data_IF_238344927433
#
_entry.id   IF_238344927433
#
_cell.length_a   1.000
_cell.length_b   1.000
_cell.length_c   1.000
_cell.angle_alpha   90.00
_cell.angle_beta   90.00
_cell.angle_gamma   90.00
#
_symmetry.space_group_name_H-M   'P 1'
#
loop_
_entity.id
_entity.type
_entity.pdbx_description
1 polymer ?
#
# COMPACT_ATOMS: atom_id res chain seq x y z
N UNK A 1 36.01 7.58 18.94
CA UNK A 1 35.13 8.64 18.52
C UNK A 1 34.78 8.20 17.76
N UNK A 2 34.07 7.22 17.73
CA UNK A 2 32.58 6.66 16.35
C UNK A 2 32.01 8.09 15.96
N UNK A 3 32.22 8.23 14.45
CA UNK A 3 31.61 9.26 13.92
C UNK A 3 30.21 8.59 14.15
N UNK A 4 29.60 9.25 14.88
CA UNK A 4 27.50 9.10 14.83
C UNK A 4 27.08 9.07 13.16
N UNK A 5 27.02 8.05 12.61
CA UNK A 5 26.12 8.16 11.66
C UNK A 5 24.82 9.44 11.25
N UNK A 6 25.63 10.30 9.75
CA UNK A 6 24.63 11.41 10.07
C UNK A 6 23.33 11.04 10.04
N UNK A 7 22.50 10.16 10.39
CA UNK A 7 21.13 10.03 10.00
C UNK A 7 20.67 10.81 8.37
N UNK A 8 20.01 10.36 7.93
CA UNK A 8 19.26 11.45 6.96
C UNK A 8 17.53 11.46 7.33
N UNK A 9 17.26 12.39 8.31
CA UNK A 9 16.36 12.67 9.20
C UNK A 9 15.79 12.86 7.72
N UNK A 10 14.77 12.31 7.01
CA UNK A 10 13.11 12.55 6.10
C UNK A 10 12.67 13.58 6.79
N UNK A 11 12.03 14.11 5.66
CA UNK A 11 11.53 15.24 6.10
C UNK A 11 10.54 15.28 6.34
N UNK A 12 9.57 14.50 6.00
CA UNK A 12 8.54 13.73 6.48
C UNK A 12 8.12 13.17 7.77
N UNK A 13 9.62 12.65 8.50
CA UNK A 13 9.82 12.56 9.78
C UNK A 13 8.46 12.69 10.84
N UNK A 14 8.72 14.06 11.18
CA UNK A 14 7.82 14.65 12.49
C UNK A 14 6.39 14.71 11.94
N UNK A 15 6.00 14.78 10.92
CA UNK A 15 4.60 14.40 10.44
C UNK A 15 4.06 13.16 10.41
N UNK A 16 4.85 12.15 9.94
CA UNK A 16 4.11 10.69 10.48
C UNK A 16 4.25 10.97 11.86
N UNK A 17 4.87 11.43 12.00
CA UNK A 17 4.92 11.63 14.32
C UNK A 17 3.88 11.78 14.81
N UNK A 18 3.38 12.88 14.35
CA UNK A 18 2.06 13.96 14.41
C UNK A 18 0.91 13.32 14.08
N UNK A 19 1.02 12.59 13.02
CA UNK A 19 -0.28 11.55 13.07
C UNK A 19 -0.63 9.93 13.99
N UNK A 20 0.30 9.38 13.79
CA UNK A 20 0.65 8.28 14.83
C UNK A 20 0.28 9.10 15.73
N UNK A 21 0.22 10.08 16.46
CA UNK A 21 0.30 10.63 18.15
C UNK A 21 -1.45 11.36 17.60
N UNK A 22 -1.38 11.62 16.49
CA UNK A 22 -2.87 11.86 16.71
C UNK A 22 -4.23 10.38 16.35
N UNK A 23 -3.54 9.79 15.89
CA UNK A 23 -4.52 8.50 15.50
C UNK A 23 -4.76 7.71 17.17
N UNK A 24 -3.75 7.70 17.59
CA UNK A 24 -3.63 7.43 19.16
C UNK A 24 -4.53 7.73 19.57
N UNK A 25 -4.80 9.35 20.47
CA UNK A 25 -5.25 10.60 20.55
C UNK A 25 -6.94 10.49 20.10
N UNK A 26 -7.03 10.10 19.06
CA UNK A 26 -8.35 10.38 18.49
C UNK A 26 -9.47 9.57 18.67
N UNK A 27 -9.09 8.77 19.33
CA UNK A 27 -9.52 7.25 19.76
C UNK A 27 -9.97 6.52 18.61
N UNK A 28 -9.82 6.94 17.08
CA UNK A 28 -10.17 6.37 15.92
C UNK A 28 -9.91 5.28 15.37
N UNK A 29 -9.58 4.52 16.83
CA UNK A 29 -9.13 3.07 16.89
C UNK A 29 -9.63 1.47 15.73
N UNK A 30 -11.04 2.01 15.53
CA UNK A 30 -11.80 0.69 14.57
C UNK A 30 -10.90 1.23 13.12
N UNK A 31 -10.29 2.24 12.70
CA UNK A 31 -10.15 2.36 11.34
C UNK A 31 -9.00 3.08 10.79
N UNK A 32 -8.02 2.45 10.94
CA UNK A 32 -6.82 3.55 10.04
C UNK A 32 -7.23 3.51 8.81
N UNK A 33 -7.97 2.41 8.02
CA UNK A 33 -7.99 2.64 6.84
C UNK A 33 -9.20 3.79 6.69
N UNK A 34 -9.93 4.53 7.08
CA UNK A 34 -11.09 5.98 6.90
C UNK A 34 -9.88 7.05 6.97
N UNK A 35 -8.97 6.72 8.18
CA UNK A 35 -8.04 7.70 7.92
C UNK A 35 -6.93 7.96 6.99
N UNK A 36 -6.86 7.32 6.70
CA UNK A 36 -5.69 7.12 5.64
C UNK A 36 -6.36 7.13 4.06
N UNK A 37 -7.57 6.78 3.87
CA UNK A 37 -8.42 6.99 2.58
C UNK A 37 -8.37 8.69 2.52
N UNK A 38 -8.99 9.27 4.12
CA UNK A 38 -9.23 10.60 3.62
C UNK A 38 -8.20 11.58 3.65
N UNK A 39 -7.07 11.02 3.67
CA UNK A 39 -5.89 11.95 3.74
C UNK A 39 -4.48 11.72 2.58
N UNK A 40 -5.27 10.47 1.36
CA UNK A 40 -4.51 10.31 0.78
C UNK A 40 -3.79 11.00 -0.50
N UNK A 41 -4.88 11.82 -1.11
CA UNK A 41 -4.38 12.38 -1.83
C UNK A 41 -4.03 14.41 -1.19
N UNK A 42 -4.23 14.46 -0.13
CA UNK A 42 -3.65 15.65 0.63
C UNK A 42 -2.65 15.81 1.31
N UNK A 43 -1.87 14.71 1.80
CA UNK A 43 -0.94 14.09 2.17
C UNK A 43 0.27 13.67 1.74
N UNK A 44 1.31 14.20 1.11
CA UNK A 44 2.03 13.31 0.25
C UNK A 44 3.01 12.07 1.18
N UNK A 45 3.42 12.34 2.47
CA UNK A 45 3.76 11.96 3.30
C UNK A 45 3.37 10.26 3.49
N UNK A 46 2.36 9.96 3.16
CA UNK A 46 1.66 8.75 3.45
C UNK A 46 2.29 7.92 2.17
N UNK A 47 2.65 8.66 1.37
CA UNK A 47 3.59 7.55 0.82
C UNK A 47 5.16 7.55 0.75
N UNK A 48 5.62 8.04 1.62
CA UNK A 48 7.42 8.82 2.18
C UNK A 48 7.40 6.66 3.62
N UNK A 49 7.59 5.85 2.57
CA UNK A 49 7.78 4.46 2.95
C UNK A 49 8.96 4.64 3.91
N UNK A 50 9.60 5.21 3.09
CA UNK A 50 11.66 5.32 3.28
C UNK A 50 11.21 6.08 5.12
N UNK A 51 10.81 6.65 5.18
CA UNK A 51 10.69 7.78 6.34
C UNK A 51 9.97 6.60 7.31
N UNK A 52 8.71 6.19 6.99
CA UNK A 52 7.96 5.40 7.84
C UNK A 52 8.50 4.00 8.25
N UNK A 53 9.51 3.15 7.68
CA UNK A 53 10.54 2.04 7.48
C UNK A 53 11.57 2.60 8.73
N UNK A 54 12.10 3.83 8.40
CA UNK A 54 13.00 4.59 9.29
C UNK A 54 13.01 4.48 11.02
N UNK A 55 11.65 4.78 10.96
CA UNK A 55 11.08 4.72 12.18
C UNK A 55 10.86 4.03 12.90
N UNK A 56 10.60 2.66 12.09
CA UNK A 56 10.47 0.92 12.84
C UNK A 56 11.65 0.62 12.76
N UNK A 57 12.73 0.18 11.98
CA UNK A 57 13.91 -0.51 11.78
C UNK A 57 15.28 0.31 12.43
N UNK A 58 15.21 1.83 12.39
CA UNK A 58 16.59 2.09 12.37
C UNK A 58 16.80 2.80 14.03
N UNK A 59 17.47 2.70 14.38
CA UNK A 59 18.28 3.52 15.89
C UNK A 59 17.63 4.99 15.83
N UNK A 60 16.65 5.50 17.27
CA UNK A 60 17.20 6.81 17.06
C UNK A 60 17.92 7.58 17.04
N UNK A 61 18.02 8.83 16.48
CA UNK A 61 19.30 9.90 16.59
C UNK A 61 19.76 10.48 17.51
N UNK A 62 20.78 10.72 18.05
CA UNK A 62 21.19 11.98 18.94
C UNK A 62 20.14 12.48 19.30
N UNK A 63 19.33 13.01 20.40
CA UNK A 63 18.34 13.64 20.72
C UNK A 63 17.01 13.65 20.06
N UNK A 64 16.70 12.27 19.78
CA UNK A 64 15.45 11.84 19.11
C UNK A 64 14.74 10.97 20.20
N UNK A 65 13.40 11.15 20.17
CA UNK A 65 12.58 10.59 21.11
C UNK A 65 12.53 8.96 20.44
N UNK A 66 12.74 7.71 21.00
CA UNK A 66 12.28 6.56 20.39
C UNK A 66 10.67 6.25 20.41
N UNK A 67 10.16 5.47 19.25
CA UNK A 67 8.86 5.43 19.44
C UNK A 67 8.54 3.64 20.61
N UNK A 68 7.43 4.25 21.13
CA UNK A 68 6.64 3.53 22.07
C UNK A 68 6.40 2.35 21.51
N UNK A 69 6.24 1.37 22.04
CA UNK A 69 4.95 0.17 21.45
C UNK A 69 3.97 0.57 21.15
N UNK A 70 3.11 1.68 21.50
CA UNK A 70 1.85 1.85 20.86
C UNK A 70 2.22 2.46 19.97
N UNK A 71 2.80 3.46 19.34
CA UNK A 71 3.40 4.21 18.41
C UNK A 71 3.68 3.27 17.56
N UNK A 72 4.28 1.93 17.44
CA UNK A 72 5.05 1.26 16.83
C UNK A 72 4.24 0.49 16.06
N UNK A 73 2.95 0.18 16.65
CA UNK A 73 1.64 -0.20 16.82
C UNK A 73 0.74 0.25 15.64
N UNK A 74 0.93 1.70 16.39
CA UNK A 74 -0.19 2.40 15.08
C UNK A 74 0.60 2.73 14.41
N UNK A 75 1.86 2.94 13.58
CA UNK A 75 2.67 3.10 12.96
C UNK A 75 2.22 2.01 11.93
N UNK A 76 2.89 0.59 12.47
CA UNK A 76 2.60 -0.85 11.76
C UNK A 76 1.35 -0.83 10.90
N UNK A 77 0.20 0.07 11.48
CA UNK A 77 -1.39 0.12 10.98
C UNK A 77 -1.67 0.63 9.94
N UNK A 78 -1.03 2.19 10.18
CA UNK A 78 -0.79 3.06 9.27
C UNK A 78 -0.39 2.50 8.01
N UNK A 79 0.85 2.31 8.23
CA UNK A 79 1.66 1.89 7.18
C UNK A 79 0.95 0.58 6.00
N UNK A 80 0.54 -0.47 6.85
CA UNK A 80 -0.90 -1.14 6.08
C UNK A 80 -1.37 -0.98 5.31
N UNK A 81 -2.30 0.24 5.79
CA UNK A 81 -3.43 0.54 5.06
C UNK A 81 -3.12 1.71 4.04
N UNK A 82 -2.10 2.39 4.21
CA UNK A 82 -1.24 3.13 3.04
C UNK A 82 -0.81 1.81 1.72
N UNK A 83 0.11 1.04 2.13
CA UNK A 83 0.42 -0.04 1.23
C UNK A 83 -0.88 -0.38 0.27
N UNK A 84 -1.97 -0.82 0.98
CA UNK A 84 -3.32 -1.58 0.32
C UNK A 84 -3.51 -0.53 -0.46
N UNK A 85 -3.64 0.95 0.28
CA UNK A 85 -4.15 1.79 -0.99
C UNK A 85 -3.63 2.42 -1.86
N UNK A 86 -2.04 2.26 -1.65
CA UNK A 86 -0.69 2.33 -2.84
C UNK A 86 -1.35 1.47 -3.53
N UNK A 87 -1.66 -0.04 -3.45
CA UNK A 87 -1.43 -0.77 -4.36
C UNK A 87 -3.03 -1.23 -5.33
N UNK A 88 -4.24 -0.84 -4.58
CA UNK A 88 -5.58 -1.25 -4.68
C UNK A 88 -6.00 0.16 -5.36
N UNK A 89 -5.53 0.96 -4.82
CA UNK A 89 -6.52 2.20 -5.23
C UNK A 89 -8.16 2.51 -4.57
N UNK A 90 -8.36 1.98 -4.18
CA UNK A 90 -10.08 1.02 -3.69
C UNK A 90 -10.23 1.63 -2.47
N UNK A 91 -11.37 2.60 -2.41
CA UNK A 91 -11.83 3.45 -1.35
C UNK A 91 -12.17 1.93 0.17
N UNK A 92 -12.18 2.82 1.26
CA UNK A 92 -12.49 1.87 2.56
C UNK A 92 -14.28 0.70 1.92
N UNK A 93 -14.50 -0.33 2.60
CA UNK A 93 -15.90 -0.80 2.31
C UNK A 93 -17.02 -0.03 3.15
N UNK A 94 -17.96 0.74 2.41
CA UNK A 94 -18.64 1.71 2.67
C UNK A 94 -18.79 3.20 1.82
N UNK A 95 -17.42 3.08 1.85
CA UNK A 95 -17.12 4.14 0.98
C UNK A 95 -16.97 4.88 -0.78
N UNK A 96 -17.11 2.88 -1.25
CA UNK A 96 -17.18 3.15 -2.48
C UNK A 96 -18.70 3.17 -2.95
N UNK A 97 -18.81 4.76 -2.97
CA UNK A 97 -19.89 5.19 -4.22
C UNK A 97 -20.06 4.36 -5.58
N UNK A 98 -20.72 3.81 -6.30
CA UNK A 98 -20.92 2.74 -6.69
C UNK A 98 -19.99 2.80 -8.19
N UNK A 99 -19.84 2.05 -9.00
CA UNK A 99 -18.91 2.55 -9.85
C UNK A 99 -19.07 3.48 -10.88
N UNK A 100 -18.37 4.36 -12.26
CA UNK A 100 -17.95 5.21 -12.68
C UNK A 100 -18.91 6.37 -12.56
N UNK A 101 -17.71 6.86 -13.51
CA UNK A 101 -17.97 9.03 -13.58
C UNK A 101 -17.41 9.46 -12.53
N UNK A 102 -17.04 10.38 -12.70
CA UNK A 102 -16.16 11.09 -13.65
C UNK A 102 -15.88 12.54 -12.92
N UNK A 103 -14.44 13.27 -13.60
CA UNK A 103 -13.99 14.80 -13.63
C UNK A 103 -14.21 14.94 -14.95
N UNK A 104 -15.41 15.05 -15.88
CA UNK A 104 -15.41 15.49 -17.23
C UNK A 104 -14.78 17.17 -16.97
N UNK A 105 -13.93 17.99 -17.61
CA UNK A 105 -14.04 19.15 -17.76
C UNK A 105 -14.83 20.16 -17.74
N UNK A 106 -14.69 21.59 -16.89
CA UNK A 106 -15.98 22.51 -16.28
C UNK A 106 -15.81 23.26 -17.58
N UNK A 107 -16.91 22.96 -18.74
CA UNK A 107 -17.15 24.29 -19.50
C UNK A 107 -18.37 24.60 -19.89
N UNK A 108 -19.11 25.40 -18.53
CA UNK A 108 -20.60 26.14 -18.91
C UNK A 108 -20.50 27.45 -20.11
N UNK A 109 -21.72 27.38 -20.92
CA UNK A 109 -22.30 27.72 -22.09
C UNK A 109 -21.56 29.13 -22.76
N UNK A 110 -21.07 28.93 -24.02
CA UNK A 110 -22.15 29.47 -25.36
C UNK A 110 -22.69 28.87 -26.44
N UNK A 111 -24.00 29.12 -26.34
CA UNK A 111 -24.76 28.44 -27.51
C UNK A 111 -24.61 28.87 -28.97
N UNK A 112 -25.83 28.74 -29.38
CA UNK A 112 -25.59 28.92 -30.86
C UNK A 112 -26.57 27.96 -31.73
N UNK A 113 -27.82 28.28 -32.58
CA UNK A 113 -28.62 27.26 -33.07
C UNK A 113 -28.57 27.40 -34.42
N UNK A 114 -28.71 26.17 -34.85
CA UNK A 114 -29.25 25.74 -36.41
C UNK A 114 -29.61 24.23 -36.56
N UNK A 115 -30.52 23.98 -37.10
CA UNK A 115 -31.49 22.68 -37.97
C UNK A 115 -30.58 22.81 -39.08
N UNK A 116 -31.14 21.92 -40.21
CA UNK A 116 -31.66 20.14 -40.17
C UNK A 116 -31.46 19.36 -41.04
N UNK A 117 -31.76 18.00 -40.54
CA UNK A 117 -31.61 16.95 -42.23
C UNK A 117 -30.88 16.37 -43.27
N UNK A 118 -30.55 15.09 -42.66
CA UNK A 118 -30.96 14.32 -43.75
C UNK A 118 -30.95 12.94 -43.40
N UNK A 119 -31.69 12.08 -44.54
CA UNK A 119 -31.71 10.59 -44.37
C UNK A 119 -30.36 9.83 -45.42
N UNK A 120 -30.10 8.73 -44.74
CA UNK A 120 -29.03 7.75 -45.10
C UNK A 120 -28.99 6.30 -45.09
N UNK A 121 -29.56 5.19 -45.11
CA UNK A 121 -29.28 3.92 -45.35
C UNK A 121 -27.98 3.47 -45.19
N UNK A 122 -27.07 2.89 -44.43
CA UNK A 122 -26.18 2.35 -45.57
C UNK A 122 -25.84 0.99 -44.18
N UNK A 123 -25.93 -0.18 -45.17
CA UNK A 123 -26.10 -2.05 -44.57
C UNK A 123 -24.00 -2.21 -44.00
N UNK A 124 -23.86 -1.89 -43.07
CA UNK A 124 -22.56 -2.50 -43.18
C UNK A 124 -22.52 -4.13 -42.66
N UNK A 125 -21.56 -4.70 -43.87
CA UNK A 125 -21.16 -5.94 -43.86
C UNK A 125 -20.49 -6.35 -42.74
N UNK A 126 -20.09 -7.47 -41.95
CA UNK A 126 -19.09 -7.63 -41.33
C UNK A 126 -17.67 -8.17 -40.99
N UNK A 127 -17.09 -8.27 -40.56
CA UNK A 127 -15.80 -9.58 -40.34
C UNK A 127 -15.68 -8.80 -39.10
N UNK A 128 -15.27 -9.63 -38.40
CA UNK A 128 -13.61 -10.21 -37.50
C UNK A 128 -13.30 -9.34 -36.37
N UNK A 129 -13.23 -9.80 -34.67
CA UNK A 129 -12.41 -9.35 -33.93
C UNK A 129 -11.41 -8.95 -34.37
N UNK A 130 -10.63 -7.99 -33.55
CA UNK A 130 -9.73 -7.30 -32.81
C UNK A 130 -9.60 -7.42 -31.28
N UNK A 131 -9.56 -8.00 -30.62
CA UNK A 131 -9.45 -7.92 -28.61
C UNK A 131 -8.02 -7.01 -28.82
N UNK A 132 -8.05 -5.55 -29.04
CA UNK A 132 -7.14 -4.43 -28.88
C UNK A 132 -7.24 -4.47 -27.19
N UNK A 133 -6.46 -5.30 -26.30
CA UNK A 133 -6.29 -4.87 -25.24
C UNK A 133 -6.27 -3.45 -25.20
N UNK A 134 -7.02 -2.57 -24.41
CA UNK A 134 -7.18 -1.07 -24.47
C UNK A 134 -6.13 -0.97 -23.30
N UNK A 135 -5.03 0.04 -24.15
CA UNK A 135 -4.08 0.56 -23.25
C UNK A 135 -4.57 0.78 -21.75
N UNK A 136 -3.70 0.32 -20.59
CA UNK A 136 -4.32 0.83 -19.17
C UNK A 136 -4.06 2.57 -19.41
N UNK A 137 -5.68 2.91 -18.72
CA UNK A 137 -5.25 4.34 -18.48
C UNK A 137 -4.23 5.28 -17.73
N UNK A 138 -4.23 6.56 -17.85
CA UNK A 138 -3.24 7.23 -17.33
C UNK A 138 -3.19 7.25 -15.82
N UNK A 139 -4.29 7.03 -14.65
CA UNK A 139 -4.24 6.12 -13.62
C UNK A 139 -3.74 4.86 -13.06
N UNK A 140 -4.57 4.13 -14.02
CA UNK A 140 -4.01 2.72 -13.79
C UNK A 140 -2.18 2.60 -13.89
N UNK A 141 -1.91 3.35 -15.05
CA UNK A 141 -0.35 3.28 -15.01
C UNK A 141 0.54 4.04 -13.74
N UNK A 142 -0.50 4.95 -13.16
CA UNK A 142 -0.21 6.17 -11.92
C UNK A 142 0.00 4.92 -10.66
N UNK A 143 -0.72 4.14 -10.53
CA UNK A 143 -1.26 3.23 -9.67
C UNK A 143 -0.42 1.95 -9.39
N UNK A 144 0.01 1.34 -10.77
CA UNK A 144 1.01 0.72 -11.18
C UNK A 144 2.26 1.20 -10.46
N UNK A 145 2.27 2.34 -11.05
CA UNK A 145 4.07 2.78 -10.97
C UNK A 145 4.25 2.64 -9.49
N UNK A 146 3.42 3.41 -8.83
CA UNK A 146 2.83 3.84 -7.18
C UNK A 146 3.36 2.42 -6.12
N UNK A 147 2.42 1.33 -6.80
CA UNK A 147 2.81 -0.23 -6.43
C UNK A 147 4.04 -0.86 -6.94
N UNK A 148 5.12 -0.46 -7.50
CA UNK A 148 5.77 -1.15 -8.02
C UNK A 148 7.19 -0.19 -6.91
N UNK A 149 6.93 0.71 -6.62
CA UNK A 149 7.66 1.72 -5.74
C UNK A 149 7.66 1.44 -4.30
N UNK A 150 6.28 1.29 -3.94
CA UNK A 150 5.61 0.55 -2.73
C UNK A 150 6.15 -0.93 -2.51
N UNK A 151 6.16 -1.44 -3.53
CA UNK A 151 7.09 -3.06 -3.62
C UNK A 151 8.72 -3.04 -3.27
N UNK A 152 9.23 -2.13 -4.21
CA UNK A 152 10.58 -2.16 -3.78
C UNK A 152 11.28 -2.10 -2.71
N UNK A 153 10.71 -0.75 -1.97
CA UNK A 153 10.87 -0.20 -0.52
C UNK A 153 10.64 -1.80 0.21
N UNK A 154 9.30 -2.47 0.06
CA UNK A 154 8.90 -3.41 0.80
C UNK A 154 9.81 -4.77 0.85
N UNK A 155 10.31 -5.23 -0.01
CA UNK A 155 10.61 -6.06 -0.65
C UNK A 155 12.63 -6.29 0.44
N UNK A 156 13.40 -5.45 0.97
CA UNK A 156 14.30 -5.12 1.76
C UNK A 156 13.94 -5.14 2.96
N UNK A 157 12.56 -4.28 3.41
CA UNK A 157 11.72 -4.59 4.77
C UNK A 157 11.44 -5.45 5.81
N UNK A 158 10.37 -5.80 4.56
CA UNK A 158 9.30 -6.48 5.22
C UNK A 158 9.88 -7.75 5.87
N UNK A 159 11.06 -8.53 5.61
CA UNK A 159 11.61 -9.63 6.63
C UNK A 159 12.24 -9.08 7.84
N UNK A 160 12.79 -7.50 7.58
CA UNK A 160 13.73 -7.02 9.08
C UNK A 160 12.20 -6.51 10.36
N UNK A 161 11.35 -6.05 9.42
CA UNK A 161 9.78 -5.94 10.24
C UNK A 161 9.65 -6.75 10.79
N UNK A 162 8.95 -7.97 10.11
CA UNK A 162 8.95 -9.73 10.67
C UNK A 162 9.71 -9.60 11.69
N UNK A 163 10.96 -10.11 11.97
CA UNK A 163 12.11 -10.61 12.55
C UNK A 163 11.86 -9.27 14.02
N UNK A 164 11.91 -8.21 13.83
CA UNK A 164 11.71 -7.57 14.61
C UNK A 164 10.57 -7.18 15.30
N UNK A 165 9.29 -7.25 14.55
CA UNK A 165 7.89 -7.12 15.32
C UNK A 165 7.19 -8.56 15.00
N UNK A 166 7.40 -9.21 14.79
CA UNK A 166 6.87 -10.31 14.86
C UNK A 166 6.33 -11.43 15.68
N UNK A 167 7.06 -10.90 17.44
CA UNK A 167 6.59 -11.99 18.36
C UNK A 167 5.61 -11.27 18.75
N UNK A 168 5.11 -9.55 18.42
CA UNK A 168 3.75 -9.67 18.77
C UNK A 168 2.63 -10.43 17.25
N UNK A 169 1.71 -10.64 17.83
CA UNK A 169 0.39 -11.54 17.00
C UNK A 169 -0.43 -10.77 16.56
N UNK A 170 -0.46 -9.11 16.86
CA UNK A 170 -1.24 -8.39 16.39
C UNK A 170 -0.10 -7.83 14.83
N UNK A 171 1.08 -7.77 15.46
CA UNK A 171 2.08 -7.01 14.54
C UNK A 171 2.26 -7.66 13.50
N UNK A 172 2.29 -9.15 13.16
CA UNK A 172 2.78 -10.26 12.21
C UNK A 172 1.16 -10.49 12.00
N UNK A 173 0.19 -10.10 12.27
CA UNK A 173 -0.89 -10.16 11.52
C UNK A 173 -0.49 -9.29 10.21
N UNK A 174 -0.76 -7.45 10.89
CA UNK A 174 -0.58 -6.75 9.81
C UNK A 174 0.24 -6.77 9.07
N UNK A 175 1.87 -7.07 9.86
CA UNK A 175 2.88 -7.57 8.47
C UNK A 175 2.75 -8.10 7.31
N UNK A 176 1.94 -9.46 7.61
CA UNK A 176 1.51 -10.62 6.96
C UNK A 176 0.60 -10.43 5.59
N UNK A 177 -0.19 -9.06 6.15
CA UNK A 177 -0.72 -8.92 5.34
C UNK A 177 -0.10 -8.13 4.23
N UNK A 178 1.16 -7.58 3.94
CA UNK A 178 1.77 -6.45 3.08
C UNK A 178 2.24 -7.66 1.95
N UNK A 179 2.98 -9.19 1.93
CA UNK A 179 3.02 -9.79 0.74
C UNK A 179 2.07 -9.81 -0.33
N UNK A 180 0.84 -9.90 0.13
CA UNK A 180 -0.63 -9.91 -0.96
C UNK A 180 -0.48 -8.39 -1.95
N UNK A 181 -0.17 -7.15 -1.58
CA UNK A 181 -0.59 -6.48 -2.02
C UNK A 181 1.15 -5.49 -2.96
N UNK A 182 1.84 -6.75 -3.08
CA UNK A 182 3.40 -6.44 -3.38
C UNK A 182 3.01 -7.55 -4.69
N UNK A 183 3.98 -6.49 -5.95
CA UNK A 183 4.28 -7.50 -7.03
C UNK A 183 5.33 -9.05 -7.22
N UNK A 184 5.11 -9.59 -6.87
CA UNK A 184 5.97 -10.60 -6.75
C UNK A 184 6.87 -10.78 -7.66
N UNK A 185 6.62 -10.75 -9.14
CA UNK A 185 7.61 -10.36 -10.30
C UNK A 185 9.19 -9.55 -10.07
N UNK A 186 8.71 -8.33 -9.06
CA UNK A 186 10.09 -7.70 -8.83
C UNK A 186 11.25 -8.36 -8.12
N UNK A 187 10.04 -9.58 -7.18
CA UNK A 187 11.71 -10.66 -6.73
C UNK A 187 12.53 -11.23 -7.66
N UNK A 188 11.45 -11.65 -8.61
CA UNK A 188 12.79 -12.40 -10.02
C UNK A 188 13.13 -11.49 -10.96
N UNK A 189 13.15 -10.79 -11.27
CA UNK A 189 12.93 -9.41 -12.10
C UNK A 189 14.58 -8.67 -11.36
N UNK A 190 14.13 -8.40 -10.08
CA UNK A 190 15.14 -7.66 -9.66
C UNK A 190 16.28 -7.74 -8.88
N UNK A 191 16.43 -9.25 -9.24
CA UNK A 191 17.56 -10.07 -8.17
C UNK A 191 17.66 -10.13 -7.14
N UNK A 192 15.93 -10.10 -6.14
CA UNK A 192 15.98 -10.01 -4.87
C UNK A 192 15.46 -11.41 -4.40
N UNK A 193 16.08 -12.58 -4.87
CA UNK A 193 16.15 -13.98 -4.34
C UNK A 193 16.27 -13.90 -2.94
N UNK A 194 17.48 -13.43 -2.41
CA UNK A 194 18.12 -13.48 -1.09
C UNK A 194 16.96 -13.21 -0.21
N UNK A 195 16.26 -11.49 -0.37
CA UNK A 195 15.17 -10.89 0.07
C UNK A 195 13.93 -12.03 0.35
N UNK A 196 13.66 -12.87 -0.81
CA UNK A 196 12.64 -13.92 -0.58
C UNK A 196 13.00 -14.92 0.28
N UNK A 197 14.29 -15.51 0.48
CA UNK A 197 14.59 -16.53 1.60
C UNK A 197 14.52 -15.90 2.29
N UNK A 198 14.74 -14.38 2.94
CA UNK A 198 14.45 -14.03 4.24
C UNK A 198 13.25 -13.90 4.80
N UNK A 199 12.51 -13.35 3.69
CA UNK A 199 10.88 -13.69 4.08
C UNK A 199 10.27 -14.78 4.23
N UNK A 200 10.69 -15.93 3.08
CA UNK A 200 10.13 -16.99 3.65
C UNK A 200 10.36 -17.88 5.02
N UNK A 201 12.00 -17.27 5.27
CA UNK A 201 12.38 -17.84 6.51
C UNK A 201 11.74 -17.31 7.60
N UNK A 202 11.39 -16.11 7.84
CA UNK A 202 10.55 -15.07 8.78
C UNK A 202 9.58 -15.57 9.03
N UNK A 203 8.56 -15.95 7.71
CA UNK A 203 7.57 -16.27 7.61
C UNK A 203 7.56 -17.71 8.64
N UNK A 204 8.26 -18.45 8.24
CA UNK A 204 8.29 -19.82 8.87
C UNK A 204 8.68 -19.99 9.95
N UNK A 205 9.65 -18.90 10.93
CA UNK A 205 10.08 -18.52 12.27
C UNK A 205 8.69 -18.44 13.35
N UNK A 206 7.63 -17.54 12.58
CA UNK A 206 6.69 -16.70 12.72
C UNK A 206 5.72 -17.89 12.95
N UNK A 207 5.08 -18.86 11.97
CA UNK A 207 4.46 -19.76 12.05
C UNK A 207 4.60 -21.17 13.68
N UNK A 208 6.35 -20.97 13.09
CA UNK A 208 6.87 -22.11 14.41
C UNK A 208 6.51 -21.38 15.91
N UNK A 209 6.77 -20.31 16.31
CA UNK A 209 6.81 -19.40 17.55
C UNK A 209 5.09 -19.43 17.72
N UNK A 210 4.09 -19.33 16.58
CA UNK A 210 2.95 -19.18 16.94
C UNK A 210 1.66 -19.91 16.76
N UNK A 211 2.07 -21.04 17.65
CA UNK A 211 1.64 -22.19 18.09
C UNK A 211 0.26 -22.06 18.36
N UNK A 212 -0.95 -21.22 18.02
CA UNK A 212 -2.14 -21.14 18.45
C UNK A 212 -3.20 -21.63 17.51
N UNK A 213 -3.34 -22.46 17.75
CA UNK A 213 -4.31 -23.44 16.93
C UNK A 213 -5.57 -22.80 16.09
N UNK A 214 -6.18 -21.17 16.59
CA UNK A 214 -7.43 -19.78 15.98
C UNK A 214 -6.30 -19.22 15.22
N UNK A 215 -4.89 -19.36 15.49
CA UNK A 215 -4.60 -18.41 14.13
C UNK A 215 -3.48 -18.81 13.01
N UNK A 216 -3.75 -20.63 13.53
CA UNK A 216 -2.76 -21.28 11.63
C UNK A 216 -3.96 -20.77 10.91
N UNK A 217 -5.04 -21.19 10.87
CA UNK A 217 -5.98 -20.73 9.79
C UNK A 217 -5.96 -19.34 8.80
N UNK A 218 -5.56 -18.42 9.33
CA UNK A 218 -5.01 -17.16 9.17
C UNK A 218 -3.95 -17.16 7.84
N UNK A 219 -2.73 -17.61 8.95
CA UNK A 219 -1.94 -17.74 8.02
C UNK A 219 -1.75 -18.85 7.01
N UNK A 220 -2.25 -20.16 7.42
CA UNK A 220 -2.42 -21.51 6.56
C UNK A 220 -3.34 -20.64 5.42
N UNK A 221 -4.49 -19.82 5.41
CA UNK A 221 -5.21 -19.42 4.38
C UNK A 221 -4.87 -17.80 3.60
N UNK A 222 -4.11 -16.86 4.29
CA UNK A 222 -3.24 -15.87 3.56
C UNK A 222 -2.14 -16.70 2.51
N UNK A 223 -1.62 -17.59 2.89
CA UNK A 223 -0.63 -18.37 1.96
C UNK A 223 -1.30 -19.30 1.46
N UNK A 224 -2.35 -20.11 1.20
CA UNK A 224 -2.46 -20.87 0.57
C UNK A 224 -2.85 -20.47 -0.89
N UNK A 225 -3.22 -19.43 -1.40
CA UNK A 225 -3.36 -19.31 -2.94
C UNK A 225 -1.69 -19.08 -3.50
N UNK A 226 -0.75 -18.67 -2.47
CA UNK A 226 1.29 -18.32 -3.41
C UNK A 226 2.05 -19.13 -3.23
N UNK A 227 1.56 -20.36 -2.21
CA UNK A 227 2.65 -22.02 -2.46
C UNK A 227 1.91 -22.60 -3.52
N UNK A 228 0.77 -22.78 -3.64
CA UNK A 228 0.26 -24.22 -5.19
C UNK A 228 0.60 -23.49 -6.11
N UNK A 229 1.03 -22.65 -6.58
CA UNK A 229 1.11 -22.63 -8.30
C UNK A 229 3.00 -22.39 -8.19
#
# INVERSE_FOLDING_TARGET
LELGKVKNVFENTPLIRDLVQFFIESELHEHATYLVDSLWDLCPMLRDWEAMLDLLLEEPGRGEEPMDANQETSLIEIMVCCVRQAATGESPVGRQTGGHHSHSNTNLLTGSINFPESSGRGRGGGTTGTGGGAAPSREARALAEERSRMTEAMITALPALLAKYGESPERATNLLAIPRYMEMELYTTGRHERHLDLLLQAVQDIVERHTDPQRYWLVHAFMNPCVLM
#
